data_IF_241807687152
#
_entry.id   IF_241807687152
#
_cell.length_a   1.000
_cell.length_b   1.000
_cell.length_c   1.000
_cell.angle_alpha   90.00
_cell.angle_beta   90.00
_cell.angle_gamma   90.00
#
_symmetry.space_group_name_H-M   'P 1'
#
loop_
_entity.id
_entity.type
_entity.pdbx_description
1 polymer ?
#
# COMPACT_ATOMS: atom_id res chain seq x y z
N UNK A 1 12.92 8.43 -15.15
CA UNK A 1 14.18 8.72 -13.97
C UNK A 1 12.63 8.38 -12.88
N UNK A 2 13.24 8.00 -11.71
CA UNK A 2 12.93 8.33 -10.12
C UNK A 2 13.77 9.03 -10.12
N UNK A 3 13.14 10.25 -8.97
CA UNK A 3 13.65 11.21 -8.08
C UNK A 3 14.98 9.98 -7.07
N UNK A 4 15.65 10.80 -6.81
CA UNK A 4 16.59 10.10 -5.96
C UNK A 4 15.75 10.60 -4.39
N UNK A 5 15.88 9.63 -3.60
CA UNK A 5 15.62 10.53 -2.10
C UNK A 5 17.04 9.99 -1.04
N UNK A 6 18.21 10.57 -0.94
CA UNK A 6 19.56 9.56 -0.34
C UNK A 6 19.22 9.29 0.68
N UNK A 7 18.12 9.65 2.09
CA UNK A 7 17.38 9.33 3.10
C UNK A 7 16.54 8.03 3.11
N UNK A 8 16.30 7.67 1.90
CA UNK A 8 15.77 6.42 1.94
C UNK A 8 17.10 5.38 1.98
N UNK A 9 18.24 5.31 1.69
CA UNK A 9 19.04 4.34 1.23
C UNK A 9 19.24 4.13 3.20
N UNK A 10 19.36 2.70 3.33
CA UNK A 10 19.44 1.68 4.10
C UNK A 10 18.16 1.88 5.38
N UNK A 11 17.41 2.67 5.20
CA UNK A 11 15.81 2.77 5.73
C UNK A 11 15.22 1.40 5.18
N UNK A 12 14.30 0.49 6.94
CA UNK A 12 13.39 -0.72 6.88
C UNK A 12 12.49 -0.22 6.04
N UNK A 13 12.19 -1.02 4.68
CA UNK A 13 10.26 -0.56 4.90
C UNK A 13 9.70 -1.78 4.80
N UNK A 14 8.38 -2.13 5.35
CA UNK A 14 7.95 -3.44 5.59
C UNK A 14 6.56 -3.05 4.25
N UNK A 15 6.50 -3.67 3.41
CA UNK A 15 5.54 -3.53 2.65
C UNK A 15 4.25 -4.84 2.74
N UNK A 16 2.64 -4.76 2.83
CA UNK A 16 1.44 -5.46 2.50
C UNK A 16 1.65 -5.91 1.38
N UNK A 17 1.24 -7.12 1.13
CA UNK A 17 0.81 -7.49 -0.61
C UNK A 17 1.78 -7.23 -1.45
N UNK A 18 3.24 -7.20 -1.23
CA UNK A 18 3.90 -6.74 -1.90
C UNK A 18 4.59 -7.49 -3.43
N UNK A 19 4.02 -8.85 -3.42
CA UNK A 19 3.83 -9.51 -4.55
C UNK A 19 3.70 -8.99 -5.76
N UNK A 20 2.67 -8.42 -6.15
CA UNK A 20 2.08 -7.76 -7.49
C UNK A 20 1.09 -6.08 -7.69
N UNK A 21 1.42 -6.30 -8.70
CA UNK A 21 0.35 -4.56 -8.98
C UNK A 21 0.91 -3.60 -8.32
N UNK A 22 0.59 -2.46 -7.52
CA UNK A 22 1.28 -1.51 -6.94
C UNK A 22 2.09 -1.94 -5.63
N UNK A 23 1.98 -3.13 -5.28
CA UNK A 23 2.77 -3.37 -3.78
C UNK A 23 4.32 -3.52 -4.59
N UNK A 24 4.18 -4.32 -5.98
CA UNK A 24 5.07 -4.86 -6.28
C UNK A 24 6.24 -3.70 -7.13
N UNK A 25 5.58 -2.47 -7.56
CA UNK A 25 6.22 -2.02 -7.87
C UNK A 25 6.68 -0.79 -6.85
N UNK A 26 5.51 -0.75 -5.47
CA UNK A 26 6.43 0.11 -4.44
C UNK A 26 8.21 -0.65 -4.13
N UNK A 27 8.06 -2.01 -3.52
CA UNK A 27 8.87 -3.01 -3.48
C UNK A 27 10.19 -2.40 -3.92
N UNK A 28 10.07 -2.62 -5.45
CA UNK A 28 11.01 -2.34 -6.55
C UNK A 28 11.81 -1.19 -6.32
N UNK A 29 10.96 0.30 -6.29
CA UNK A 29 11.15 1.41 -6.04
C UNK A 29 11.92 1.58 -4.86
N UNK A 30 11.64 1.38 -3.94
CA UNK A 30 12.39 1.55 -2.66
C UNK A 30 13.45 0.49 -2.69
N UNK A 31 13.62 -0.68 -3.43
CA UNK A 31 15.03 -1.22 -3.68
C UNK A 31 16.06 -0.87 -4.44
N UNK A 32 15.47 0.08 -5.74
CA UNK A 32 15.81 1.13 -6.06
C UNK A 32 16.75 2.14 -5.22
N UNK A 33 16.17 2.81 -4.41
CA UNK A 33 16.38 3.52 -3.21
C UNK A 33 17.64 3.22 -2.54
N UNK A 34 18.12 1.63 -2.60
CA UNK A 34 19.04 1.44 -1.81
C UNK A 34 18.07 0.98 -0.31
N UNK A 35 16.98 0.79 -0.08
CA UNK A 35 16.17 0.77 0.75
C UNK A 35 16.24 -0.95 1.25
N UNK A 36 16.81 -1.45 2.25
CA UNK A 36 16.24 -2.55 3.15
C UNK A 36 14.83 -2.96 3.25
N UNK A 37 14.18 -3.77 2.10
CA UNK A 37 12.74 -4.01 1.70
C UNK A 37 12.39 -5.19 2.18
N UNK A 38 11.02 -5.20 3.32
CA UNK A 38 10.69 -6.63 3.84
C UNK A 38 8.91 -6.30 2.72
N UNK A 39 8.38 -7.53 2.38
CA UNK A 39 7.08 -7.71 2.38
C UNK A 39 6.65 -8.92 2.45
N UNK A 40 5.40 -8.77 2.72
CA UNK A 40 4.41 -10.00 2.85
C UNK A 40 3.62 -10.29 1.60
N UNK A 41 3.35 -11.32 1.34
CA UNK A 41 2.21 -12.07 0.38
C UNK A 41 1.88 -13.29 0.32
N UNK A 42 0.79 -13.71 -0.32
CA UNK A 42 0.28 -15.12 -0.27
C UNK A 42 0.85 -15.55 -1.91
N UNK A 43 1.33 -15.07 -2.57
CA UNK A 43 1.55 -15.13 -3.74
C UNK A 43 2.66 -15.35 -3.76
N UNK A 44 3.32 -16.93 -3.15
CA UNK A 44 5.09 -17.40 -3.50
C UNK A 44 5.66 -16.85 -4.61
N UNK A 45 4.86 -17.20 -5.86
CA UNK A 45 5.54 -17.59 -7.05
C UNK A 45 5.56 -15.89 -7.78
N UNK A 46 4.62 -14.64 -7.25
CA UNK A 46 4.62 -13.61 -8.21
C UNK A 46 6.09 -12.76 -7.15
N UNK A 47 6.03 -13.22 -5.82
CA UNK A 47 6.83 -12.44 -4.97
C UNK A 47 8.32 -12.95 -5.33
N UNK A 48 8.50 -14.43 -5.65
CA UNK A 48 9.93 -14.90 -5.93
C UNK A 48 10.61 -14.38 -7.14
N UNK A 49 9.30 -14.17 -8.47
CA UNK A 49 10.11 -13.91 -9.37
C UNK A 49 10.48 -12.09 -9.24
N UNK A 50 9.96 -11.16 -8.29
CA UNK A 50 9.90 -9.88 -8.08
C UNK A 50 11.52 -9.67 -7.27
N UNK A 51 11.79 -10.54 -6.48
CA UNK A 51 13.02 -10.94 -5.38
C UNK A 51 13.96 -11.06 -6.85
N UNK A 52 13.67 -12.04 -7.89
CA UNK A 52 14.75 -11.90 -8.63
C UNK A 52 14.87 -10.92 -9.63
N UNK A 53 14.06 -10.25 -10.22
CA UNK A 53 14.29 -9.27 -10.75
C UNK A 53 14.73 -7.88 -9.97
N UNK A 54 14.80 -7.60 -8.79
CA UNK A 54 15.26 -6.77 -8.14
C UNK A 54 16.85 -6.99 -8.23
N UNK A 55 17.05 -8.03 -8.01
CA UNK A 55 18.30 -8.76 -8.19
C UNK A 55 19.23 -8.82 -9.01
N UNK A 56 18.78 -8.37 -10.38
CA UNK A 56 19.23 -8.86 -12.16
C UNK A 56 18.96 -7.35 -12.16
N UNK A 57 18.25 -6.06 -11.68
CA UNK A 57 18.61 -4.69 -11.67
C UNK A 57 19.88 -4.31 -11.32
N UNK A 58 20.30 -5.01 -10.26
CA UNK A 58 21.20 -4.50 -9.34
C UNK A 58 20.85 -3.61 -8.70
N UNK A 59 19.53 -4.00 -7.75
CA UNK A 59 19.12 -3.12 -6.51
C UNK A 59 19.08 -3.74 -5.49
N UNK A 60 18.73 -3.18 -4.47
CA UNK A 60 18.63 -3.99 -3.17
C UNK A 60 17.77 -4.99 -3.39
N UNK A 61 17.96 -6.08 -2.77
CA UNK A 61 17.33 -7.47 -2.93
C UNK A 61 16.33 -7.85 -1.81
N UNK A 62 15.23 -7.78 -2.09
CA UNK A 62 14.18 -7.63 -0.80
C UNK A 62 14.56 -8.84 -0.26
N UNK A 63 13.56 -8.94 1.23
CA UNK A 63 12.91 -10.30 1.54
C UNK A 63 11.86 -10.35 1.72
N UNK A 64 11.41 -11.70 0.99
CA UNK A 64 10.01 -12.08 0.74
C UNK A 64 9.67 -12.85 2.04
N UNK A 65 8.09 -12.47 2.64
CA UNK A 65 7.47 -13.66 4.07
C UNK A 65 6.56 -14.03 3.25
N UNK A 66 6.12 -15.00 3.57
CA UNK A 66 5.00 -15.88 2.80
C UNK A 66 3.94 -15.32 4.56
N UNK A 67 2.83 -14.93 4.25
CA UNK A 67 1.85 -14.66 4.95
C UNK A 67 0.80 -13.92 4.40
N UNK A 68 -0.64 -14.47 5.53
CA UNK A 68 -1.90 -14.40 4.93
C UNK A 68 -1.87 -13.69 5.76
N UNK A 69 -2.88 -12.05 5.84
CA UNK A 69 -3.83 -11.09 6.59
C UNK A 69 -4.41 -11.50 7.06
N UNK A 70 -5.51 -12.58 6.55
CA UNK A 70 -6.42 -12.93 7.68
C UNK A 70 -5.98 -13.48 8.89
N UNK A 71 -4.61 -13.64 9.37
CA UNK A 71 -4.34 -14.58 10.24
C UNK A 71 -3.50 -13.17 10.92
N UNK A 72 -4.02 -12.89 11.58
CA UNK A 72 -3.47 -11.06 12.52
C UNK A 72 -2.34 -11.80 13.66
N UNK A 73 -2.18 -12.71 13.97
CA UNK A 73 -1.46 -13.55 15.32
C UNK A 73 0.02 -13.39 14.20
N UNK A 74 -0.36 -14.66 12.94
CA UNK A 74 1.19 -14.95 12.10
C UNK A 74 1.19 -13.51 11.49
N UNK A 75 1.21 -12.47 11.36
CA UNK A 75 1.33 -10.76 10.44
C UNK A 75 2.17 -10.40 11.69
N UNK A 76 1.40 -10.27 12.83
CA UNK A 76 2.20 -9.74 14.43
C UNK A 76 3.48 -9.92 14.48
N UNK A 77 3.32 -11.38 15.01
CA UNK A 77 4.59 -12.63 14.64
C UNK A 77 5.79 -12.13 13.52
N UNK A 78 5.54 -11.71 12.34
CA UNK A 78 6.27 -11.66 11.48
C UNK A 78 7.04 -10.53 11.63
N UNK A 79 6.06 -9.21 11.84
CA UNK A 79 6.90 -8.31 11.72
C UNK A 79 7.57 -7.88 13.51
N UNK A 80 6.99 -8.49 14.72
CA UNK A 80 7.67 -8.73 15.44
C UNK A 80 9.56 -9.53 15.36
N UNK A 81 9.27 -10.75 14.65
CA UNK A 81 10.81 -10.86 14.52
C UNK A 81 11.50 -9.91 13.30
N UNK A 82 10.78 -9.24 12.48
CA UNK A 82 11.57 -8.13 11.72
C UNK A 82 12.03 -7.37 12.60
N UNK A 83 11.38 -6.92 13.81
CA UNK A 83 12.06 -6.13 14.44
C UNK A 83 13.29 -6.43 15.44
N UNK A 84 12.55 -7.99 16.08
CA UNK A 84 13.77 -7.99 17.02
C UNK A 84 14.98 -8.52 16.11
N UNK A 85 15.19 -8.79 14.98
CA UNK A 85 16.54 -9.09 14.48
C UNK A 85 16.84 -8.53 13.32
N UNK A 86 16.30 -7.63 13.25
CA UNK A 86 16.76 -6.41 12.27
C UNK A 86 17.00 -4.87 12.12
N UNK A 87 16.01 -4.79 13.90
CA UNK A 87 15.86 -2.93 14.20
C UNK A 87 14.48 -2.83 13.82
N UNK A 88 14.04 -1.51 14.00
CA UNK A 88 12.86 -0.73 13.81
C UNK A 88 12.66 -0.64 12.09
N UNK A 89 11.17 -0.81 11.87
CA UNK A 89 10.43 -0.50 10.31
C UNK A 89 10.71 0.92 10.47
N UNK A 90 11.17 1.83 9.90
CA UNK A 90 11.59 2.82 9.58
C UNK A 90 9.99 3.57 8.64
N UNK A 91 9.85 3.01 7.56
CA UNK A 91 8.54 3.14 6.80
C UNK A 91 7.33 1.83 6.86
N UNK A 92 6.65 2.48 6.97
CA UNK A 92 5.18 1.13 6.81
C UNK A 92 4.82 1.40 5.85
N UNK A 93 4.47 0.42 4.68
CA UNK A 93 3.38 0.55 3.70
C UNK A 93 2.38 -0.28 3.74
N UNK A 94 1.04 0.16 4.28
CA UNK A 94 -0.23 -0.75 4.08
C UNK A 94 -0.98 -0.87 2.81
N UNK A 95 -0.78 -1.49 1.94
CA UNK A 95 -1.02 -1.61 0.41
C UNK A 95 -1.98 -3.16 -0.05
N UNK A 96 -1.79 -3.90 0.58
CA UNK A 96 -2.77 -5.32 0.65
C UNK A 96 -4.22 -5.44 0.19
N UNK A 97 -4.61 -5.52 -0.63
CA UNK A 97 -6.03 -5.64 -0.59
C UNK A 97 -6.81 -6.45 -1.73
N UNK A 98 -8.05 -6.53 -1.85
CA UNK A 98 -8.71 -7.40 -3.08
C UNK A 98 -10.35 -6.60 -3.57
N UNK A 99 -10.36 -6.45 -4.30
CA UNK A 99 -11.49 -5.71 -5.11
C UNK A 99 -12.11 -6.40 -5.78
N UNK A 100 -12.51 -7.46 -5.02
CA UNK A 100 -13.71 -8.42 -5.67
C UNK A 100 -14.57 -7.86 -5.95
N UNK A 101 -15.64 -7.81 -7.22
CA UNK A 101 -16.81 -6.95 -7.75
C UNK A 101 -17.81 -8.09 -7.29
N UNK A 102 -18.93 -7.71 -6.34
CA UNK A 102 -20.31 -8.28 -6.18
C UNK A 102 -21.13 -7.47 -6.77
N UNK A 103 -22.39 -7.98 -6.08
CA UNK A 103 -23.88 -7.92 -6.03
C UNK A 103 -24.15 -7.19 -4.92
N UNK A 104 -25.02 -6.10 -4.73
CA UNK A 104 -25.52 -6.78 -3.01
C UNK A 104 -26.59 -7.98 -2.40
N UNK A 105 -26.95 -8.06 -3.26
CA UNK A 105 -27.66 -9.67 -3.15
C UNK A 105 -27.08 -10.88 -3.16
N UNK A 106 -25.91 -11.01 -3.67
CA UNK A 106 -24.65 -11.93 -3.32
C UNK A 106 -23.87 -11.63 -2.29
N UNK A 107 -23.76 -10.69 -1.17
CA UNK A 107 -23.26 -10.42 -0.19
C UNK A 107 -23.86 -11.37 0.89
N UNK A 108 -23.34 -12.51 1.39
CA UNK A 108 -23.44 -13.72 2.87
C UNK A 108 -22.04 -11.97 4.08
N UNK A 109 -22.32 -12.84 4.89
CA UNK A 109 -22.00 -12.06 6.18
C UNK A 109 -20.52 -12.48 6.16
N UNK A 110 -20.20 -13.73 5.58
CA UNK A 110 -18.92 -14.42 5.60
C UNK A 110 -17.41 -13.79 5.01
N UNK A 111 -18.59 -13.44 3.59
CA UNK A 111 -18.24 -12.70 2.01
C UNK A 111 -17.49 -11.24 2.67
N UNK A 112 -18.53 -10.50 3.36
CA UNK A 112 -18.52 -9.56 4.42
C UNK A 112 -17.51 -8.92 5.53
N UNK A 113 -17.39 -10.05 5.95
CA UNK A 113 -15.86 -10.16 7.27
C UNK A 113 -15.11 -10.15 6.15
N UNK A 114 -15.19 -11.45 5.92
CA UNK A 114 -13.37 -12.04 5.06
C UNK A 114 -13.35 -10.19 4.02
N UNK A 115 -14.12 -9.79 3.17
CA UNK A 115 -13.39 -8.57 2.57
C UNK A 115 -13.31 -7.07 3.55
N UNK A 116 -13.86 -6.81 4.64
CA UNK A 116 -12.99 -6.01 5.20
C UNK A 116 -12.36 -6.35 6.13
N UNK A 117 -11.75 -7.64 6.86
CA UNK A 117 -10.86 -8.18 6.93
C UNK A 117 -9.25 -8.13 6.15
N UNK A 118 -9.49 -8.33 4.78
CA UNK A 118 -8.30 -8.20 3.99
C UNK A 118 -8.29 -7.03 3.53
N UNK A 119 -9.39 -5.70 3.42
CA UNK A 119 -9.16 -4.43 3.18
C UNK A 119 -9.13 -3.24 4.29
N UNK A 120 -8.84 -3.53 5.32
CA UNK A 120 -9.70 -2.96 6.56
C UNK A 120 -8.47 -3.04 7.94
N UNK A 121 -8.63 -4.65 8.44
CA UNK A 121 -8.53 -4.96 9.87
C UNK A 121 -6.87 -5.41 9.61
N UNK A 122 -6.90 -5.38 8.49
CA UNK A 122 -4.73 -5.48 8.91
C UNK A 122 -4.16 -4.38 9.27
N UNK A 123 -4.74 -3.15 8.59
CA UNK A 123 -4.40 -1.49 8.32
C UNK A 123 -3.83 -1.24 10.04
N UNK A 124 -4.59 -1.61 10.86
CA UNK A 124 -4.80 -1.11 12.44
C UNK A 124 -3.61 -2.17 12.59
N UNK A 125 -3.45 -3.29 12.50
CA UNK A 125 -2.65 -4.19 13.20
C UNK A 125 -1.35 -4.08 12.88
N UNK A 126 -1.27 -3.94 11.73
CA UNK A 126 0.26 -3.58 11.24
C UNK A 126 0.78 -2.23 12.03
N UNK A 127 0.17 -1.09 12.20
CA UNK A 127 0.47 0.32 12.73
C UNK A 127 1.03 -0.44 14.49
N UNK A 128 -0.19 -1.24 15.09
CA UNK A 128 0.30 -1.45 16.57
C UNK A 128 1.36 -2.34 16.45
N UNK A 129 1.82 -2.95 15.75
CA UNK A 129 3.17 -3.97 15.89
C UNK A 129 4.12 -2.75 15.71
N UNK A 130 4.12 -1.90 14.72
CA UNK A 130 5.24 -0.74 14.02
C UNK A 130 5.31 0.04 15.81
N UNK A 131 4.15 0.30 15.89
CA UNK A 131 4.72 1.40 17.00
C UNK A 131 4.97 1.93 17.97
N UNK A 132 5.32 0.54 18.92
CA UNK A 132 6.59 0.77 19.90
C UNK A 132 7.44 0.92 19.52
N UNK A 133 7.98 0.48 18.51
CA UNK A 133 9.59 0.00 17.75
C UNK A 133 9.86 1.69 17.17
N UNK A 134 8.75 2.16 16.40
CA UNK A 134 8.94 3.82 15.83
C UNK A 134 9.05 4.62 16.51
N UNK A 135 8.24 4.42 18.03
CA UNK A 135 8.10 5.20 18.94
C UNK A 135 10.03 5.87 19.77
N UNK A 136 10.50 4.46 19.88
CA UNK A 136 11.65 4.01 20.34
C UNK A 136 12.47 4.56 20.18
N UNK A 137 12.32 4.83 18.40
CA UNK A 137 13.77 5.15 17.81
C UNK A 137 13.06 6.86 17.30
N UNK A 138 12.25 7.29 17.41
CA UNK A 138 12.02 8.89 17.90
C UNK A 138 11.21 9.53 16.21
N UNK A 139 10.42 8.35 15.23
CA UNK A 139 10.10 8.89 14.28
C UNK A 139 9.65 7.76 13.28
N UNK A 140 9.67 8.07 12.15
CA UNK A 140 8.51 6.52 11.15
C UNK A 140 7.69 7.28 10.30
N UNK A 141 7.28 6.97 9.10
CA UNK A 141 6.20 6.96 8.31
C UNK A 141 4.98 5.55 8.03
N UNK A 142 4.15 5.99 7.80
CA UNK A 142 3.18 5.07 8.18
C UNK A 142 1.95 5.31 6.71
N UNK A 143 2.24 4.80 5.44
CA UNK A 143 2.04 5.09 4.14
C UNK A 143 0.67 4.15 3.98
N UNK A 144 -0.75 4.58 3.98
CA UNK A 144 -1.90 3.85 3.71
C UNK A 144 -2.96 3.94 2.20
N UNK A 145 -2.54 2.72 1.41
CA UNK A 145 -3.41 2.81 0.30
C UNK A 145 -4.64 2.80 -0.03
N UNK A 146 -4.90 3.80 0.13
CA UNK A 146 -6.87 4.10 -0.42
C UNK A 146 -7.25 3.82 -1.39
N UNK A 147 -8.29 4.23 -1.74
CA UNK A 147 -8.60 4.60 -3.40
C UNK A 147 -9.60 5.60 -3.52
N UNK A 148 -10.11 5.95 -4.87
CA UNK A 148 -10.78 6.65 -5.15
C UNK A 148 -12.29 6.40 -5.27
N UNK A 149 -12.41 4.98 -5.21
CA UNK A 149 -13.94 4.37 -5.38
C UNK A 149 -14.74 4.56 -4.79
N UNK A 150 -14.61 4.91 -3.56
CA UNK A 150 -15.77 5.85 -2.05
C UNK A 150 -15.94 6.92 -2.74
N UNK A 151 -14.96 7.52 -3.33
CA UNK A 151 -15.26 8.95 -3.58
C UNK A 151 -16.24 9.20 -5.03
N UNK A 152 -15.77 8.76 -5.80
CA UNK A 152 -16.51 8.44 -7.18
C UNK A 152 -17.93 7.54 -7.49
N UNK A 153 -18.05 7.13 -5.93
CA UNK A 153 -19.54 6.17 -6.06
C UNK A 153 -19.37 4.99 -6.60
N UNK A 154 -18.35 4.60 -6.92
CA UNK A 154 -18.31 3.18 -7.56
C UNK A 154 -19.12 2.16 -7.04
N UNK A 155 -19.86 1.43 -8.19
CA UNK A 155 -20.96 0.47 -7.60
C UNK A 155 -20.25 -1.30 -7.77
N UNK A 156 -20.83 -2.00 -7.57
CA UNK A 156 -20.46 -2.97 -7.78
C UNK A 156 -19.36 -3.26 -7.12
N UNK A 157 -18.94 -3.16 -5.55
CA UNK A 157 -17.68 -3.38 -4.61
C UNK A 157 -17.82 -3.13 -3.72
N UNK A 158 -19.36 -2.87 -2.88
CA UNK A 158 -19.76 -2.11 -1.67
C UNK A 158 -18.81 -2.54 -0.15
N UNK A 159 -18.38 -3.79 -0.29
CA UNK A 159 -17.63 -4.01 0.84
C UNK A 159 -16.45 -3.40 0.72
N UNK A 160 -15.89 -3.21 -0.29
CA UNK A 160 -14.65 -2.89 -0.89
C UNK A 160 -14.69 -1.03 -0.40
N UNK A 161 -15.69 -0.31 -1.07
CA UNK A 161 -15.97 1.01 -1.30
C UNK A 161 -15.57 1.54 0.60
N UNK A 162 -16.71 0.88 1.14
CA UNK A 162 -16.57 0.59 2.46
C UNK A 162 -15.32 0.56 3.78
N UNK A 163 -14.79 -0.32 3.41
CA UNK A 163 -13.35 -0.64 3.88
C UNK A 163 -12.46 0.64 3.23
N UNK A 164 -12.65 0.78 2.50
CA UNK A 164 -10.93 1.79 1.90
C UNK A 164 -11.95 3.52 2.37
N UNK A 165 -12.96 3.38 2.36
CA UNK A 165 -13.08 4.87 3.29
C UNK A 165 -12.64 4.79 4.34
N UNK A 166 -12.75 3.56 5.09
CA UNK A 166 -12.26 3.43 6.75
C UNK A 166 -11.15 3.61 6.51
N UNK A 167 -10.55 3.64 5.93
CA UNK A 167 -8.64 3.67 5.41
C UNK A 167 -8.20 5.10 5.60
N UNK A 168 -9.08 5.84 5.38
CA UNK A 168 -9.20 7.42 5.43
C UNK A 168 -9.29 7.40 6.71
N UNK A 169 -10.40 7.04 7.77
CA UNK A 169 -10.33 7.66 9.06
C UNK A 169 -9.60 7.25 10.06
N UNK A 170 -9.23 5.58 9.94
CA UNK A 170 -8.06 5.00 10.50
C UNK A 170 -6.53 6.08 9.92
N UNK A 171 -6.13 6.22 8.71
CA UNK A 171 -5.25 7.50 8.47
C UNK A 171 -5.25 8.83 9.56
N UNK A 172 -6.55 9.41 9.90
CA UNK A 172 -6.77 10.49 10.54
C UNK A 172 -6.35 10.14 11.89
N UNK A 173 -6.87 9.08 12.49
CA UNK A 173 -7.09 8.64 13.99
C UNK A 173 -5.32 8.92 14.32
N UNK A 174 -4.58 7.90 13.64
CA UNK A 174 -3.21 7.27 13.73
C UNK A 174 -2.66 8.48 13.44
N UNK A 175 -2.81 9.27 12.21
CA UNK A 175 -1.74 10.51 12.55
C UNK A 175 -2.10 11.42 13.98
N UNK A 176 -3.51 11.69 14.50
CA UNK A 176 -3.18 12.34 16.10
C UNK A 176 -2.11 11.79 17.01
N UNK A 177 -2.67 10.30 17.12
CA UNK A 177 -2.29 9.46 18.16
C UNK A 177 -0.78 9.23 17.95
N UNK A 178 -0.03 9.23 17.08
CA UNK A 178 1.66 9.35 16.88
C UNK A 178 2.20 10.47 16.24
N UNK A 179 1.51 11.50 15.95
CA UNK A 179 2.65 12.69 15.77
C UNK A 179 3.06 13.05 16.52
N UNK A 180 2.94 13.42 18.18
CA UNK A 180 3.90 13.67 19.01
C UNK A 180 4.99 13.09 19.50
N UNK A 181 5.22 11.52 18.84
CA UNK A 181 5.87 10.89 18.59
C UNK A 181 6.93 10.53 16.98
N UNK A 182 6.80 11.99 16.39
CA UNK A 182 7.11 12.25 14.97
C UNK A 182 7.13 11.16 13.99
N UNK A 183 5.94 10.09 14.40
CA UNK A 183 5.62 9.19 13.55
C UNK A 183 4.50 10.18 12.32
N UNK A 184 4.55 10.37 10.96
CA UNK A 184 3.82 10.92 9.97
C UNK A 184 2.86 9.70 9.56
N UNK A 185 1.68 10.18 9.37
CA UNK A 185 0.39 8.90 8.71
C UNK A 185 -0.42 9.33 7.64
N UNK A 186 0.51 9.00 6.12
CA UNK A 186 -0.67 9.82 5.18
C UNK A 186 -1.52 8.49 4.56
N UNK A 187 -2.22 8.83 3.98
CA UNK A 187 -3.14 8.64 3.11
C UNK A 187 -2.73 8.20 0.88
N UNK A 188 -2.24 7.57 0.88
CA UNK A 188 -2.24 7.63 -1.21
C UNK A 188 -3.23 7.16 -1.57
N UNK A 189 -4.42 7.68 -2.28
CA UNK A 189 -5.57 7.62 -2.81
C UNK A 189 -5.65 7.05 -4.08
N UNK A 190 -5.17 5.97 -4.78
CA UNK A 190 -5.14 5.94 -6.19
C UNK A 190 -6.31 5.97 -7.24
N UNK A 191 -6.33 6.20 -8.35
CA UNK A 191 -7.49 6.12 -9.65
C UNK A 191 -7.49 4.42 -9.54
N UNK A 192 -7.94 4.48 -11.11
CA UNK A 192 -7.83 3.28 -11.65
C UNK A 192 -6.72 3.12 -12.24
N UNK A 193 -6.21 2.15 -11.05
CA UNK A 193 -3.91 1.78 -11.81
C UNK A 193 -4.83 0.50 -12.75
N UNK A 194 -3.62 0.42 -13.69
CA UNK A 194 -3.35 -0.21 -15.06
C UNK A 194 -2.28 -1.33 -14.02
N UNK A 195 -3.00 -2.75 -12.97
CA UNK A 195 -2.24 -3.19 -12.65
C UNK A 195 -2.39 -4.75 -13.63
N UNK A 196 -1.36 -5.62 -13.88
CA UNK A 196 -1.82 -6.99 -14.34
C UNK A 196 -3.49 -7.24 -14.26
N UNK A 197 -3.65 -7.65 -13.32
CA UNK A 197 -5.52 -8.45 -12.81
C UNK A 197 -6.62 -7.19 -13.64
N UNK A 198 -6.09 -5.81 -13.17
CA UNK A 198 -7.11 -4.77 -13.73
C UNK A 198 -7.63 -5.14 -15.29
N UNK A 199 -5.97 -4.96 -16.05
CA UNK A 199 -6.38 -5.25 -17.64
C UNK A 199 -6.56 -6.32 -17.45
N UNK A 200 -6.43 -7.68 -17.27
CA UNK A 200 -7.09 -8.73 -17.50
C UNK A 200 -8.11 -9.35 -17.51
N UNK A 201 -8.69 -8.27 -16.16
CA UNK A 201 -10.04 -8.84 -15.96
C UNK A 201 -11.29 -7.95 -16.11
N UNK A 202 -11.11 -6.33 -16.43
CA UNK A 202 -11.46 -5.39 -16.20
C UNK A 202 -11.52 -4.31 -17.19
N UNK A 203 -10.06 -4.63 -17.99
CA UNK A 203 -10.12 -3.43 -18.89
C UNK A 203 -10.62 -3.53 -20.23
N UNK A 204 -11.60 -2.87 -21.17
CA UNK A 204 -12.06 -3.22 -22.47
C UNK A 204 -11.77 -1.59 -22.96
N UNK A 205 -11.73 -1.39 -24.49
CA UNK A 205 -11.79 -0.33 -25.22
C UNK A 205 -12.76 0.62 -24.94
N UNK A 206 -14.39 0.15 -24.48
CA UNK A 206 -15.08 1.04 -23.79
C UNK A 206 -14.58 1.45 -22.43
N UNK A 207 -14.21 0.81 -21.50
CA UNK A 207 -13.83 1.34 -20.01
C UNK A 207 -12.76 2.08 -19.96
N UNK A 208 -11.72 1.78 -20.81
CA UNK A 208 -10.70 2.27 -21.13
C UNK A 208 -10.93 4.26 -21.83
N UNK A 209 -11.88 4.08 -22.91
CA UNK A 209 -12.22 5.08 -23.19
C UNK A 209 -13.13 6.01 -22.52
N UNK A 210 -13.93 5.37 -21.66
CA UNK A 210 -14.86 6.04 -20.38
C UNK A 210 -14.00 6.49 -19.21
N UNK A 211 -12.73 5.62 -18.73
CA UNK A 211 -11.85 6.49 -17.94
C UNK A 211 -10.96 7.65 -18.56
N UNK A 212 -10.60 7.81 -19.47
CA UNK A 212 -9.68 8.24 -20.78
C UNK A 212 -10.63 9.41 -20.41
N UNK A 213 -12.00 9.74 -20.70
CA UNK A 213 -12.24 10.89 -20.87
C UNK A 213 -12.85 11.70 -19.63
N UNK A 214 -13.05 10.55 -18.54
CA UNK A 214 -13.13 11.52 -17.11
C UNK A 214 -11.76 11.98 -16.70
N UNK A 215 -11.00 11.60 -16.72
CA UNK A 215 -9.17 12.29 -16.71
C UNK A 215 -9.22 13.25 -17.05
N UNK A 216 -8.46 14.35 -16.35
CA UNK A 216 -7.65 15.73 -17.22
C UNK A 216 -6.86 14.98 -18.02
N UNK A 217 -5.55 13.90 -17.13
CA UNK A 217 -4.30 13.91 -18.47
C UNK A 217 -4.97 12.22 -18.96
N UNK A 218 -4.59 12.67 -20.22
CA UNK A 218 -5.11 11.68 -20.94
C UNK A 218 -4.46 10.03 -21.31
N UNK A 219 -3.88 9.54 -19.94
CA UNK A 219 -3.55 8.35 -20.05
C UNK A 219 -3.11 7.79 -19.13
N UNK A 220 -2.90 6.12 -18.92
CA UNK A 220 -3.40 5.01 -18.35
C UNK A 220 -2.31 5.77 -16.80
N UNK A 221 -2.97 5.40 -15.73
CA UNK A 221 -2.65 5.34 -14.65
C UNK A 221 -1.38 4.05 -13.90
N UNK A 222 -0.17 3.99 -14.01
CA UNK A 222 0.56 2.94 -14.19
C UNK A 222 0.99 2.81 -12.10
N UNK A 223 1.10 1.79 -12.11
CA UNK A 223 1.67 1.07 -10.43
C UNK A 223 2.77 1.93 -10.26
N UNK A 224 3.70 2.35 -10.98
CA UNK A 224 5.27 3.27 -10.90
C UNK A 224 4.29 5.08 -10.69
N UNK A 225 3.50 5.19 -10.56
CA UNK A 225 3.05 6.70 -10.52
C UNK A 225 2.58 6.67 -9.03
N UNK A 226 2.21 5.64 -8.64
CA UNK A 226 1.91 5.18 -7.18
C UNK A 226 2.69 5.37 -6.20
N UNK A 227 3.86 4.30 -6.72
CA UNK A 227 4.78 4.21 -6.18
C UNK A 227 6.17 5.51 -5.84
N UNK A 228 6.07 5.83 -6.94
CA UNK A 228 6.57 7.40 -6.77
C UNK A 228 6.22 8.24 -5.93
N UNK A 229 4.89 8.69 -5.69
CA UNK A 229 4.00 8.92 -4.17
C UNK A 229 4.38 8.74 -3.18
N UNK A 230 4.48 7.25 -3.17
CA UNK A 230 4.70 5.97 -1.56
C UNK A 230 6.33 6.62 -1.51
N UNK A 231 7.16 6.60 -2.07
CA UNK A 231 8.82 7.09 -2.01
C UNK A 231 8.54 8.14 -1.19
N UNK A 232 8.10 9.36 -2.03
CA UNK A 232 7.94 10.60 -1.48
C UNK A 232 7.83 10.60 -0.01
N UNK A 233 6.22 10.02 0.39
CA UNK A 233 5.97 9.94 1.88
C UNK A 233 6.71 9.25 2.89
N UNK A 234 7.28 8.27 2.46
CA UNK A 234 8.48 8.02 2.91
C UNK A 234 9.64 7.95 3.42
N UNK A 235 10.10 9.44 2.42
CA UNK A 235 11.16 10.28 2.22
C UNK A 235 11.22 11.08 3.59
N UNK A 236 12.32 11.82 3.97
CA UNK A 236 12.21 13.63 5.07
C UNK A 236 11.74 14.24 3.95
N UNK A 237 11.77 14.48 2.49
CA UNK A 237 11.32 15.43 1.88
C UNK A 237 9.43 15.82 1.86
N UNK A 238 8.93 15.24 2.94
CA UNK A 238 7.30 14.71 3.32
C UNK A 238 7.26 14.97 4.72
N UNK A 239 8.77 15.62 5.42
CA UNK A 239 8.59 15.72 7.02
C UNK A 239 7.32 17.09 7.28
N UNK A 240 7.08 17.54 6.67
CA UNK A 240 5.48 18.34 6.75
C UNK A 240 4.59 17.83 6.34
N UNK A 241 4.62 16.35 6.09
CA UNK A 241 2.97 16.13 5.53
C UNK A 241 2.37 15.11 6.57
N UNK A 242 1.37 15.31 7.36
CA UNK A 242 0.89 14.24 7.84
C UNK A 242 -0.52 14.27 8.13
N UNK A 243 -1.34 13.20 7.89
CA UNK A 243 -2.72 13.41 7.95
C UNK A 243 -3.72 13.67 6.94
N UNK A 244 -2.88 13.33 5.37
CA UNK A 244 -3.18 13.89 4.30
C UNK A 244 -3.76 12.67 3.83
N UNK A 245 -4.23 12.80 2.88
CA UNK A 245 -5.06 12.09 1.75
C UNK A 245 -5.11 12.59 0.54
N UNK A 246 -3.66 12.08 -0.30
CA UNK A 246 -2.98 12.57 -1.49
C UNK A 246 -3.97 11.97 -2.45
N UNK A 247 -4.58 12.19 -3.51
CA UNK A 247 -5.32 11.47 -4.74
C UNK A 247 -4.29 11.46 -5.56
N UNK A 248 -3.82 10.50 -6.24
CA UNK A 248 -3.12 9.69 -7.11
C UNK A 248 -3.92 9.13 -8.04
N UNK A 249 -5.03 10.29 -9.19
CA UNK A 249 -5.78 9.38 -10.03
C UNK A 249 -5.83 10.33 -11.60
N UNK A 250 -4.97 11.05 -12.13
CA UNK A 250 -4.73 11.22 -13.02
C UNK A 250 -5.76 12.56 -13.41
N UNK A 251 -6.25 13.34 -12.52
CA UNK A 251 -7.21 13.85 -12.67
C UNK A 251 -9.21 13.66 -12.80
N UNK A 252 -9.06 12.39 -12.18
CA UNK A 252 -10.44 11.59 -12.39
C UNK A 252 -11.73 12.61 -11.40
N UNK A 253 -11.20 13.13 -10.08
CA UNK A 253 -11.86 13.56 -9.31
C UNK A 253 -12.02 15.31 -9.78
#
# INVERSE_FOLDING_TARGET
MTAIYEDLKNKRVFVTGGGSGIGASIVEHFCEQGSEVYFIDINEKASNKLVLECKNKNFSVPTFIKCDLLNIKDLQNTISKIIDNNGVIDVLVNNAANDERHSIDEVTEEFWNERMNINLRHYFFTVQSVKKAMIANKGGSIINIGSVSWMIGQGGMAAYTAAKSGVVGLTRSFARDLGEFDIRVNSVVPGWVMTERQIEKWLTPESEADMLKKQCLKHKLMPSDIAKTVLFFGSDASSGCTNQDYVVDKGWL
#
